data_IF_039465318345
#
_entry.id   IF_039465318345
#
_cell.length_a   1.000
_cell.length_b   1.000
_cell.length_c   1.000
_cell.angle_alpha   90.00
_cell.angle_beta   90.00
_cell.angle_gamma   90.00
#
_symmetry.space_group_name_H-M   'P 1'
#
loop_
_entity.id
_entity.type
_entity.pdbx_description
1 polymer ?
#
# COMPACT_ATOMS: atom_id res chain seq x y z
N UNK A 1 -6.47 9.64 -23.92
CA UNK A 1 -6.61 9.86 -22.92
C UNK A 1 -7.47 9.29 -21.64
N UNK A 2 -8.48 9.00 -21.66
CA UNK A 2 -9.43 8.01 -20.71
C UNK A 2 -8.53 6.83 -20.81
N UNK A 3 -8.64 5.81 -21.54
CA UNK A 3 -8.22 4.74 -21.89
C UNK A 3 -6.95 4.35 -21.03
N UNK A 4 -5.94 5.70 -20.81
CA UNK A 4 -5.16 5.63 -19.68
C UNK A 4 -5.04 5.79 -18.17
N UNK A 5 -5.96 6.95 -18.03
CA UNK A 5 -6.57 7.39 -16.64
C UNK A 5 -7.28 6.35 -16.10
N UNK A 6 -7.87 5.54 -16.84
CA UNK A 6 -8.71 4.35 -16.25
C UNK A 6 -7.63 3.23 -16.02
N UNK A 7 -6.85 2.70 -16.74
CA UNK A 7 -5.68 2.06 -16.57
C UNK A 7 -5.16 2.35 -15.34
N UNK A 8 -4.56 3.49 -15.25
CA UNK A 8 -3.82 3.94 -14.18
C UNK A 8 -4.47 3.68 -12.58
N UNK A 9 -5.88 4.03 -12.66
CA UNK A 9 -6.81 3.53 -11.36
C UNK A 9 -7.29 2.38 -11.37
N UNK A 10 -6.62 1.06 -12.37
CA UNK A 10 -7.12 0.08 -12.28
C UNK A 10 -5.69 -0.57 -11.41
N UNK A 11 -4.36 -0.02 -12.30
CA UNK A 11 -2.77 -0.26 -11.56
C UNK A 11 -3.16 0.27 -10.30
N UNK A 12 -3.30 1.31 -9.86
CA UNK A 12 -4.07 2.01 -8.25
C UNK A 12 -4.21 0.69 -7.51
N UNK A 13 -5.60 0.34 -7.57
CA UNK A 13 -6.16 -0.52 -7.34
C UNK A 13 -5.57 -2.00 -6.97
N UNK A 14 -5.06 -2.47 -8.00
CA UNK A 14 -4.07 -3.58 -8.06
C UNK A 14 -3.01 -3.58 -7.14
N UNK A 15 -2.10 -2.63 -6.92
CA UNK A 15 -1.10 -1.98 -5.81
C UNK A 15 -1.67 -1.92 -5.00
N UNK A 16 -2.93 -1.59 -4.32
CA UNK A 16 -3.80 -1.65 -2.97
C UNK A 16 -3.70 -3.06 -2.54
N UNK A 17 -4.30 -4.32 -3.51
CA UNK A 17 -4.11 -5.39 -2.91
C UNK A 17 -2.66 -6.13 -2.79
N UNK A 18 -1.72 -5.69 -3.76
CA UNK A 18 -0.54 -6.19 -3.84
C UNK A 18 0.42 -5.43 -2.34
N UNK A 19 0.00 -4.43 -1.60
CA UNK A 19 0.01 -3.72 -0.36
C UNK A 19 -0.57 -5.04 0.28
N UNK A 20 -1.48 -5.53 0.87
CA UNK A 20 -1.98 -5.94 1.84
C UNK A 20 -1.81 -7.45 1.37
N UNK A 21 -1.49 -8.10 0.64
CA UNK A 21 -0.90 -9.60 0.15
C UNK A 21 0.68 -9.24 0.26
N UNK A 22 1.98 -7.84 0.64
CA UNK A 22 3.02 -8.23 0.81
C UNK A 22 2.99 -7.85 2.39
N UNK A 23 2.02 -6.95 3.18
CA UNK A 23 2.39 -6.70 4.65
C UNK A 23 1.77 -8.47 5.00
N UNK A 24 0.61 -9.27 4.33
CA UNK A 24 0.61 -10.57 5.35
C UNK A 24 1.44 -11.20 5.23
N UNK A 25 2.25 -11.43 4.20
CA UNK A 25 3.06 -12.57 3.51
C UNK A 25 4.53 -12.12 4.42
N UNK A 26 4.77 -10.62 4.85
CA UNK A 26 5.55 -10.75 5.66
C UNK A 26 5.18 -11.19 7.31
N UNK A 27 4.22 -10.45 7.85
CA UNK A 27 3.53 -10.78 8.86
C UNK A 27 3.99 -12.18 9.44
N UNK A 28 3.27 -13.03 8.46
CA UNK A 28 3.46 -14.76 8.38
C UNK A 28 4.82 -14.90 8.57
N UNK A 29 5.81 -14.43 7.16
CA UNK A 29 7.29 -14.41 7.82
C UNK A 29 8.15 -14.55 9.21
N UNK A 30 7.47 -13.21 9.31
CA UNK A 30 8.76 -12.81 10.53
C UNK A 30 7.91 -13.02 12.40
N UNK A 31 6.73 -13.20 11.88
CA UNK A 31 6.14 -14.25 13.36
C UNK A 31 7.25 -15.26 13.97
N UNK A 32 7.88 -15.40 15.44
CA UNK A 32 7.89 -16.57 15.70
C UNK A 32 7.01 -17.30 16.91
N UNK A 33 6.69 -18.49 16.14
CA UNK A 33 5.15 -19.12 17.18
C UNK A 33 4.03 -18.82 16.72
N UNK A 34 3.08 -19.92 16.34
CA UNK A 34 1.78 -19.55 15.97
C UNK A 34 1.03 -18.60 15.90
N UNK A 35 0.79 -18.02 17.42
CA UNK A 35 -0.04 -17.24 17.60
C UNK A 35 0.94 -15.60 16.96
N UNK A 36 1.90 -15.31 16.84
CA UNK A 36 2.47 -13.50 16.29
C UNK A 36 2.28 -14.14 14.99
N UNK A 37 2.57 -14.87 14.44
CA UNK A 37 2.37 -15.40 12.69
C UNK A 37 1.18 -15.11 12.73
N UNK A 38 -0.60 -15.09 13.17
CA UNK A 38 -1.42 -15.19 12.69
C UNK A 38 -1.60 -13.47 13.41
N UNK A 39 -1.43 -13.14 14.44
CA UNK A 39 -1.62 -11.71 14.67
C UNK A 39 -1.00 -11.24 13.71
N UNK A 40 0.60 -11.05 13.78
CA UNK A 40 0.96 -10.18 12.30
C UNK A 40 0.43 -10.16 10.95
N UNK A 41 0.63 -11.69 10.70
CA UNK A 41 -0.15 -11.72 9.26
C UNK A 41 -1.86 -11.23 9.09
N UNK A 42 -2.34 -11.44 9.51
CA UNK A 42 -3.80 -10.53 9.84
C UNK A 42 -3.47 -9.25 10.47
N UNK A 43 -3.30 -8.96 11.44
CA UNK A 43 -2.99 -7.62 11.81
C UNK A 43 -2.15 -6.22 11.09
N UNK A 44 -1.43 -6.93 10.62
CA UNK A 44 -0.62 -5.76 9.58
C UNK A 44 -1.69 -5.27 8.35
N UNK A 45 -1.86 -5.79 7.83
CA UNK A 45 -2.99 -5.73 6.76
C UNK A 45 -4.04 -5.11 6.77
N UNK A 46 -4.42 -5.59 7.70
CA UNK A 46 -6.01 -5.30 8.38
C UNK A 46 -5.94 -3.61 9.30
N UNK A 47 -4.98 -3.36 9.94
CA UNK A 47 -4.50 -1.92 10.47
C UNK A 47 -3.84 -0.85 9.20
N UNK A 48 -3.39 -1.47 8.60
CA UNK A 48 -3.43 -0.43 6.79
C UNK A 48 -4.40 -0.47 6.43
N UNK A 49 -5.27 -1.09 6.30
CA UNK A 49 -6.41 -1.20 5.54
C UNK A 49 -7.44 -0.39 6.38
N UNK A 50 -7.75 -0.48 7.90
CA UNK A 50 -8.52 0.25 8.59
C UNK A 50 -7.70 1.75 8.71
N UNK A 51 -6.54 2.53 8.71
CA UNK A 51 -6.20 3.55 8.21
C UNK A 51 -6.33 4.30 7.32
N UNK A 52 -6.34 3.54 5.85
CA UNK A 52 -6.19 4.16 5.16
C UNK A 52 -8.15 4.51 4.92
N UNK A 53 -8.61 3.48 5.07
CA UNK A 53 -10.02 3.54 4.81
C UNK A 53 -10.38 4.61 5.99
N UNK A 54 -10.58 5.39 6.96
CA UNK A 54 -10.06 5.91 7.47
C UNK A 54 -9.91 7.35 7.16
N UNK A 55 -8.73 7.70 6.88
CA UNK A 55 -8.11 8.75 6.45
C UNK A 55 -7.31 9.31 5.22
N UNK A 56 -7.44 8.03 4.15
CA UNK A 56 -7.04 8.17 3.01
C UNK A 56 -7.70 8.05 1.81
N UNK A 57 -8.73 7.13 2.08
CA UNK A 57 -10.06 7.27 1.07
C UNK A 57 -10.62 8.22 0.83
N UNK A 58 -11.06 8.26 -0.73
CA UNK A 58 -12.23 9.30 -1.38
C UNK A 58 -13.49 9.31 -0.42
N UNK A 59 -13.97 8.67 0.53
CA UNK A 59 -14.98 8.36 1.62
C UNK A 59 -14.41 8.69 2.80
N UNK A 60 -13.22 9.26 3.39
CA UNK A 60 -12.66 8.55 4.46
C UNK A 60 -13.28 9.45 5.74
N UNK A 61 -13.45 9.18 6.48
CA UNK A 61 -14.23 9.71 7.43
C UNK A 61 -13.93 10.92 8.15
N UNK A 62 -12.01 10.88 8.09
CA UNK A 62 -11.45 12.23 8.52
C UNK A 62 -10.77 12.63 7.12
N UNK A 63 -11.06 13.65 7.01
CA UNK A 63 -10.09 14.38 6.20
C UNK A 63 -8.70 14.85 6.00
N UNK A 64 -8.09 14.65 5.75
CA UNK A 64 -6.61 15.36 6.16
C UNK A 64 -6.09 16.33 5.17
N UNK A 65 -5.52 17.35 5.69
CA UNK A 65 -4.87 18.54 4.91
C UNK A 65 -3.90 17.30 3.71
N UNK A 66 -3.20 18.11 2.50
CA UNK A 66 -3.00 17.69 1.49
C UNK A 66 -1.08 17.38 1.84
N UNK A 67 -0.40 17.97 2.68
CA UNK A 67 0.41 17.23 3.33
C UNK A 67 0.35 16.25 4.06
N UNK A 68 -0.25 15.88 4.93
CA UNK A 68 -0.63 14.65 6.00
C UNK A 68 -1.19 13.63 4.90
N UNK A 69 -1.85 13.80 4.05
CA UNK A 69 -2.85 12.78 3.16
C UNK A 69 -1.74 11.91 2.41
N UNK A 70 -0.54 13.21 1.69
CA UNK A 70 0.81 12.29 0.97
C UNK A 70 1.72 11.90 1.85
N UNK A 71 1.85 12.49 3.02
CA UNK A 71 2.19 11.33 4.52
C UNK A 71 1.99 10.33 4.37
N UNK A 72 0.50 10.16 4.61
CA UNK A 72 0.07 9.13 4.78
C UNK A 72 0.23 7.92 3.51
N UNK A 73 0.27 8.18 2.72
CA UNK A 73 0.14 7.74 1.58
C UNK A 73 1.43 7.11 1.04
N UNK A 74 2.47 8.19 1.71
CA UNK A 74 3.91 7.63 1.40
C UNK A 74 4.14 6.38 2.62
N UNK A 75 3.43 6.53 3.63
CA UNK A 75 3.26 5.45 5.22
C UNK A 75 3.01 4.11 4.42
N UNK A 76 1.57 4.19 3.37
CA UNK A 76 0.43 3.46 3.73
C UNK A 76 1.03 2.44 2.03
N UNK A 77 1.77 2.90 1.74
CA UNK A 77 2.15 2.57 0.05
C UNK A 77 3.79 2.29 0.36
N UNK A 78 4.06 2.78 0.93
CA UNK A 78 6.14 2.58 1.46
C UNK A 78 6.08 1.33 2.46
N UNK A 79 5.77 1.19 3.55
CA UNK A 79 5.81 -0.39 4.14
C UNK A 79 5.46 -1.30 3.44
N UNK A 80 4.51 -1.85 2.83
CA UNK A 80 4.70 -2.88 1.78
C UNK A 80 6.17 -3.13 0.85
N UNK A 81 6.90 -2.31 0.22
CA UNK A 81 7.88 -2.38 -0.33
C UNK A 81 9.00 -2.46 0.67
N UNK A 82 8.98 -2.43 1.66
CA UNK A 82 10.32 -2.43 3.23
C UNK A 82 10.19 -3.54 3.38
N UNK A 83 8.25 -4.04 3.02
CA UNK A 83 8.07 -5.16 4.21
C UNK A 83 8.08 -6.36 2.73
N UNK A 84 8.32 -6.41 1.51
CA UNK A 84 9.02 -7.17 0.65
C UNK A 84 10.43 -7.16 0.98
N UNK A 85 11.06 -6.24 1.01
CA UNK A 85 12.20 -6.08 0.95
C UNK A 85 13.18 -7.01 2.48
N UNK A 86 12.69 -6.48 3.17
CA UNK A 86 12.95 -7.32 4.51
C UNK A 86 12.42 -9.13 4.68
N UNK A 87 11.19 -9.21 4.17
CA UNK A 87 10.88 -10.88 3.90
C UNK A 87 11.66 -11.03 2.84
N UNK A 88 12.98 -10.85 2.53
CA UNK A 88 13.66 -11.49 1.30
C UNK A 88 13.62 -11.65 0.03
N UNK A 89 12.46 -10.51 -0.57
CA UNK A 89 11.86 -10.21 -2.02
C UNK A 89 12.74 -9.13 -2.46
N UNK A 90 13.57 -8.74 -2.61
CA UNK A 90 14.37 -7.16 -3.13
C UNK A 90 13.38 -7.02 -4.31
N UNK A 91 13.48 -8.53 -5.35
CA UNK A 91 13.04 -7.82 -6.40
C UNK A 91 12.09 -7.41 -6.63
N UNK A 92 10.48 -8.03 -5.89
CA UNK A 92 9.55 -7.51 -5.66
C UNK A 92 9.50 -6.21 -5.18
N UNK A 93 10.56 -6.04 -4.51
CA UNK A 93 9.78 -4.54 -3.32
C UNK A 93 10.35 -3.71 -4.52
N UNK A 94 11.41 -3.44 -5.47
CA UNK A 94 11.64 -3.06 -6.30
C UNK A 94 10.46 -2.12 -7.41
N UNK A 95 9.53 -3.86 -8.04
CA UNK A 95 8.82 -3.73 -9.33
C UNK A 95 7.95 -3.00 -8.52
N UNK A 96 7.25 -3.48 -7.22
CA UNK A 96 6.10 -2.31 -6.68
C UNK A 96 6.52 -0.91 -6.25
N UNK A 97 7.27 -0.61 -5.49
CA UNK A 97 8.04 0.70 -5.06
C UNK A 97 7.93 1.35 -6.63
N UNK A 98 8.34 0.98 -7.38
CA UNK A 98 8.38 1.56 -8.85
C UNK A 98 7.26 2.20 -9.23
N UNK A 99 6.41 0.67 -9.47
CA UNK A 99 4.70 1.19 -10.08
C UNK A 99 4.43 1.85 -8.97
N UNK A 100 4.16 1.56 -8.03
CA UNK A 100 3.84 2.95 -6.74
C UNK A 100 4.09 4.26 -7.21
N UNK A 101 5.36 4.61 -7.65
CA UNK A 101 6.08 5.72 -7.72
C UNK A 101 5.19 6.50 -8.90
N UNK A 102 5.67 5.49 -9.96
CA UNK A 102 4.76 5.76 -11.30
C UNK A 102 3.51 6.36 -11.52
N UNK A 103 2.77 5.44 -11.04
CA UNK A 103 1.68 5.59 -10.44
C UNK A 103 1.14 6.86 -9.85
N UNK A 104 1.49 7.06 -8.77
CA UNK A 104 1.31 8.40 -7.95
C UNK A 104 1.87 9.47 -9.02
N UNK A 105 2.99 9.27 -9.80
CA UNK A 105 3.42 10.57 -10.68
C UNK A 105 2.10 11.02 -12.06
N UNK A 106 1.73 9.58 -12.02
CA UNK A 106 0.44 10.26 -13.19
C UNK A 106 -0.74 10.55 -12.67
N UNK A 107 -1.31 9.90 -11.55
CA UNK A 107 -2.08 10.42 -10.33
C UNK A 107 -2.42 12.33 -10.40
N UNK A 108 -0.97 12.29 -9.85
CA UNK A 108 -0.92 14.09 -9.83
C UNK A 108 -0.70 14.81 -11.00
N UNK A 109 0.33 14.24 -12.13
CA UNK A 109 -0.11 14.97 -13.46
C UNK A 109 -1.45 14.68 -13.68
N UNK A 110 -2.19 14.65 -13.82
CA UNK A 110 -3.69 14.06 -14.34
C UNK A 110 -4.79 14.30 -13.02
N UNK A 111 -4.61 14.74 -12.16
CA UNK A 111 -5.45 15.12 -11.00
C UNK A 111 -6.39 14.41 -11.45
N UNK A 112 -6.20 12.91 -10.99
CA UNK A 112 -6.74 11.73 -10.37
C UNK A 112 -6.60 11.59 -8.81
#
# INVERSE_FOLDING_TARGET
MFVIQTANLALRFLLELCALAALGYWGFRTGRGLIVKIGLGFGAPLLIAVVWATFGAPGASVQLSAPLHLLLELVVFGLPAVALFTAGKPGLAWIYGLAVVINRTLMYLWGQ
#
